data_IF_251848193311
#
_entry.id   IF_251848193311
#
_cell.length_a   1.000
_cell.length_b   1.000
_cell.length_c   1.000
_cell.angle_alpha   90.00
_cell.angle_beta   90.00
_cell.angle_gamma   90.00
#
_symmetry.space_group_name_H-M   'P 1'
#
loop_
_entity.id
_entity.type
_entity.pdbx_description
1 polymer ?
#
# COMPACT_ATOMS: atom_id res chain seq x y z
N UNK A 1 11.27 -37.86 -28.65
CA UNK A 1 10.34 -37.43 -27.75
C UNK A 1 9.91 -36.35 -28.66
N UNK A 2 8.26 -35.97 -28.58
CA UNK A 2 7.26 -35.09 -29.37
C UNK A 2 6.82 -34.08 -28.54
N UNK A 3 6.13 -33.24 -28.91
CA UNK A 3 5.09 -32.24 -28.18
C UNK A 3 4.53 -32.81 -27.44
N UNK A 4 3.73 -32.22 -26.71
CA UNK A 4 2.97 -32.24 -25.62
C UNK A 4 1.56 -31.49 -25.92
N UNK A 5 0.40 -31.98 -26.64
CA UNK A 5 -0.56 -31.55 -26.83
C UNK A 5 -1.91 -31.61 -26.75
N UNK A 6 -2.48 -31.06 -26.14
CA UNK A 6 -3.58 -31.54 -25.64
C UNK A 6 -4.99 -30.44 -26.45
N UNK A 7 -5.00 -30.25 -26.96
CA UNK A 7 -6.62 -29.74 -27.93
C UNK A 7 -7.81 -30.32 -27.51
N UNK A 8 -8.73 -29.70 -27.36
CA UNK A 8 -10.41 -29.78 -27.08
C UNK A 8 -10.33 -30.99 -26.20
N UNK A 9 -9.40 -31.26 -25.45
CA UNK A 9 -9.00 -32.62 -24.11
C UNK A 9 -10.08 -32.40 -22.94
N UNK A 10 -10.78 -33.35 -22.35
CA UNK A 10 -11.14 -33.32 -21.30
C UNK A 10 -10.94 -34.34 -20.24
N UNK A 11 -10.34 -33.27 -19.03
CA UNK A 11 -10.17 -34.42 -17.94
C UNK A 11 -11.29 -34.49 -17.08
N UNK A 12 -12.05 -35.79 -16.75
CA UNK A 12 -12.88 -35.72 -15.25
C UNK A 12 -12.42 -35.98 -14.50
N UNK A 13 -11.64 -36.58 -13.86
CA UNK A 13 -10.45 -37.28 -12.67
C UNK A 13 -9.46 -36.15 -12.46
N UNK A 14 -8.92 -36.35 -11.26
CA UNK A 14 -7.56 -35.93 -10.87
C UNK A 14 -6.52 -36.05 -11.72
N UNK A 15 -5.82 -34.68 -12.12
CA UNK A 15 -4.50 -34.90 -13.25
C UNK A 15 -3.41 -34.62 -12.26
N UNK A 16 -2.06 -35.36 -12.13
CA UNK A 16 -0.99 -35.19 -11.90
C UNK A 16 0.10 -35.03 -13.00
N UNK A 17 0.57 -33.99 -12.76
CA UNK A 17 2.08 -33.60 -13.75
C UNK A 17 3.36 -33.57 -12.99
N UNK A 18 3.14 -34.26 -11.58
CA UNK A 18 3.92 -34.03 -11.10
C UNK A 18 5.58 -34.63 -11.24
N UNK A 19 6.49 -34.11 -11.07
CA UNK A 19 7.72 -34.00 -11.22
C UNK A 19 8.08 -34.41 -13.07
N UNK A 20 7.10 -33.62 -13.93
CA UNK A 20 7.19 -34.08 -15.29
C UNK A 20 7.98 -32.81 -15.65
N UNK A 21 8.95 -33.17 -16.81
CA UNK A 21 9.83 -32.85 -17.84
C UNK A 21 9.41 -32.62 -19.19
N UNK A 22 8.83 -31.65 -19.91
CA UNK A 22 8.19 -31.23 -20.98
C UNK A 22 9.70 -29.98 -21.53
N UNK A 23 9.98 -31.28 -22.87
CA UNK A 23 11.45 -30.98 -23.28
C UNK A 23 11.30 -30.06 -24.38
N UNK A 24 9.78 -30.19 -24.93
CA UNK A 24 9.63 -29.74 -26.52
C UNK A 24 8.39 -28.88 -26.09
N UNK A 25 7.58 -28.20 -27.03
CA UNK A 25 6.38 -27.17 -26.52
C UNK A 25 5.51 -28.20 -26.20
N UNK A 26 4.64 -27.23 -25.08
CA UNK A 26 3.10 -28.13 -24.08
C UNK A 26 2.22 -27.25 -24.34
N UNK A 27 1.48 -27.79 -25.18
CA UNK A 27 0.21 -27.11 -26.04
C UNK A 27 -1.19 -27.52 -24.86
N UNK A 28 -1.80 -26.47 -24.44
CA UNK A 28 -3.57 -26.79 -24.12
C UNK A 28 -4.08 -25.79 -24.27
N UNK A 29 -5.00 -26.13 -25.16
CA UNK A 29 -5.99 -25.53 -25.97
C UNK A 29 -7.30 -26.01 -25.65
N UNK A 30 -8.09 -25.00 -25.40
CA UNK A 30 -9.94 -25.57 -25.16
C UNK A 30 -9.67 -26.43 -23.70
N UNK A 31 -9.00 -26.94 -23.56
CA UNK A 31 -8.21 -28.23 -22.41
C UNK A 31 -9.39 -27.91 -21.02
N UNK A 32 -10.13 -28.86 -20.25
CA UNK A 32 -11.21 -28.87 -19.55
C UNK A 32 -10.68 -29.82 -18.50
N UNK A 33 -10.38 -29.16 -17.31
CA UNK A 33 -9.91 -29.88 -16.36
C UNK A 33 -11.05 -29.88 -15.17
N UNK A 34 -11.96 -30.94 -15.03
CA UNK A 34 -13.28 -31.09 -14.03
C UNK A 34 -12.83 -30.98 -12.46
N UNK A 35 -11.73 -31.56 -12.34
CA UNK A 35 -11.07 -31.53 -10.97
C UNK A 35 -10.08 -31.23 -10.70
N UNK A 36 -9.43 -31.52 -9.56
CA UNK A 36 -8.02 -30.97 -9.19
C UNK A 36 -6.49 -30.97 -10.09
N UNK A 37 -5.92 -30.27 -10.72
CA UNK A 37 -4.93 -30.00 -11.82
C UNK A 37 -3.43 -30.16 -10.73
N UNK A 38 -2.32 -30.57 -10.77
CA UNK A 38 -0.80 -30.40 -10.18
C UNK A 38 0.01 -30.37 -10.95
N UNK A 39 0.95 -29.36 -10.97
CA UNK A 39 1.99 -29.52 -11.78
C UNK A 39 3.49 -29.05 -10.86
N UNK A 40 3.58 -29.88 -9.93
CA UNK A 40 4.40 -29.73 -9.12
C UNK A 40 5.69 -30.04 -9.28
N UNK A 41 7.06 -29.51 -8.95
CA UNK A 41 8.19 -29.82 -9.27
C UNK A 41 8.28 -30.16 -10.78
N UNK A 42 7.21 -29.76 -11.69
CA UNK A 42 7.62 -29.97 -13.44
C UNK A 42 8.12 -28.63 -13.81
N UNK A 43 8.85 -29.33 -15.29
CA UNK A 43 9.71 -28.01 -16.07
C UNK A 43 9.45 -28.20 -17.65
N UNK A 44 9.28 -26.68 -17.76
CA UNK A 44 8.87 -26.62 -18.91
C UNK A 44 10.02 -26.22 -19.75
N UNK A 45 10.74 -26.62 -20.82
CA UNK A 45 12.16 -26.37 -21.57
C UNK A 45 11.89 -25.79 -22.55
N UNK A 46 10.42 -25.55 -23.40
CA UNK A 46 10.02 -24.95 -24.40
C UNK A 46 9.08 -23.92 -23.81
N UNK A 47 8.64 -23.12 -25.31
CA UNK A 47 6.89 -22.35 -25.07
C UNK A 47 5.94 -23.39 -24.80
N UNK A 48 5.40 -22.81 -23.72
CA UNK A 48 4.43 -23.22 -22.95
C UNK A 48 3.03 -22.39 -23.05
N UNK A 49 1.96 -22.91 -23.74
CA UNK A 49 0.76 -22.03 -23.84
C UNK A 49 -0.66 -23.16 -23.11
N UNK A 50 -0.90 -21.70 -22.73
CA UNK A 50 -2.31 -22.97 -21.52
C UNK A 50 -3.30 -21.59 -22.70
N UNK A 51 -4.06 -22.22 -23.33
CA UNK A 51 -5.19 -21.02 -24.27
C UNK A 51 -6.99 -21.61 -23.77
N UNK A 52 -7.53 -20.44 -23.43
CA UNK A 52 -8.78 -21.39 -23.67
C UNK A 52 -9.29 -22.49 -22.10
N UNK A 53 -8.38 -22.44 -21.25
CA UNK A 53 -8.37 -23.25 -20.52
C UNK A 53 -9.23 -23.21 -19.70
N UNK A 54 -10.08 -24.48 -18.99
CA UNK A 54 -10.72 -24.09 -17.79
C UNK A 54 -10.36 -25.20 -16.74
N UNK A 55 -10.33 -24.51 -15.30
CA UNK A 55 -9.90 -25.25 -14.50
C UNK A 55 -11.06 -25.43 -13.93
N UNK A 56 -11.75 -26.39 -13.36
CA UNK A 56 -12.87 -26.04 -12.45
C UNK A 56 -12.79 -26.23 -11.05
N UNK A 57 -11.47 -26.51 -10.52
CA UNK A 57 -10.84 -26.62 -9.28
C UNK A 57 -9.02 -26.23 -8.91
N UNK A 58 -8.82 -25.49 -8.05
CA UNK A 58 -7.72 -25.06 -7.80
C UNK A 58 -6.59 -25.75 -8.89
N UNK A 59 -5.63 -25.08 -9.07
CA UNK A 59 -4.18 -25.48 -9.88
C UNK A 59 -3.58 -24.91 -9.28
N UNK A 60 -2.12 -26.26 -9.53
CA UNK A 60 -1.20 -25.84 -8.63
C UNK A 60 -0.24 -26.11 -9.26
N UNK A 61 1.12 -24.93 -9.34
CA UNK A 61 2.42 -24.78 -9.97
C UNK A 61 3.70 -24.84 -9.00
N UNK A 62 3.22 -25.27 -7.76
CA UNK A 62 4.31 -24.82 -6.91
C UNK A 62 5.98 -25.43 -7.58
N UNK A 63 6.72 -24.94 -7.60
CA UNK A 63 8.35 -25.04 -7.66
C UNK A 63 8.41 -25.80 -8.66
N UNK A 64 7.60 -24.83 -10.28
CA UNK A 64 7.25 -25.29 -11.50
C UNK A 64 8.48 -24.32 -12.02
N UNK A 65 8.87 -24.61 -13.11
CA UNK A 65 10.18 -23.95 -13.71
C UNK A 65 9.50 -24.01 -15.76
N UNK A 66 9.55 -22.47 -15.62
CA UNK A 66 9.39 -22.24 -17.16
C UNK A 66 10.40 -21.54 -18.05
N UNK A 67 11.54 -22.46 -18.68
CA UNK A 67 12.74 -22.11 -19.19
C UNK A 67 12.85 -21.02 -20.25
N UNK A 68 11.27 -20.89 -20.96
CA UNK A 68 11.23 -19.89 -21.98
C UNK A 68 9.53 -19.42 -21.55
N UNK A 69 9.40 -19.07 -23.00
CA UNK A 69 8.12 -17.91 -22.47
C UNK A 69 6.71 -19.03 -22.01
N UNK A 70 5.83 -18.14 -21.45
CA UNK A 70 4.66 -18.94 -21.11
C UNK A 70 4.14 -18.05 -21.35
N UNK A 71 2.60 -18.75 -22.10
CA UNK A 71 1.01 -17.65 -22.11
C UNK A 71 0.11 -18.52 -21.10
N UNK A 72 -1.09 -17.73 -20.71
CA UNK A 72 -2.03 -18.10 -20.02
C UNK A 72 -3.11 -16.94 -20.70
N UNK A 73 -3.70 -17.40 -21.63
CA UNK A 73 -4.31 -16.72 -21.92
C UNK A 73 -6.27 -16.91 -22.22
N UNK A 74 -7.10 -16.30 -21.83
CA UNK A 74 -8.53 -16.43 -21.55
C UNK A 74 -8.92 -17.82 -20.84
N UNK A 75 -7.94 -17.73 -19.44
CA UNK A 75 -8.14 -18.45 -18.67
C UNK A 75 -9.41 -18.48 -18.08
N UNK A 76 -10.14 -19.69 -17.29
CA UNK A 76 -11.50 -19.45 -16.32
C UNK A 76 -10.58 -20.30 -15.43
N UNK A 77 -10.70 -19.33 -14.00
CA UNK A 77 -10.03 -20.16 -12.85
C UNK A 77 -10.86 -20.20 -11.50
N UNK A 78 -12.40 -20.30 -11.28
CA UNK A 78 -13.43 -19.68 -10.55
C UNK A 78 -12.24 -20.28 -9.30
N UNK A 79 -11.68 -20.60 -8.87
CA UNK A 79 -11.48 -21.21 -7.55
C UNK A 79 -9.95 -20.81 -7.45
N UNK A 80 -9.01 -20.40 -8.62
CA UNK A 80 -7.92 -19.76 -8.17
C UNK A 80 -6.79 -20.44 -8.58
N UNK A 81 -5.60 -19.98 -8.49
CA UNK A 81 -4.00 -20.56 -9.00
C UNK A 81 -3.22 -20.26 -8.02
N UNK A 82 -2.12 -21.31 -7.38
CA UNK A 82 -1.23 -21.40 -7.06
C UNK A 82 0.10 -21.65 -7.34
N UNK A 83 0.62 -20.91 -7.35
CA UNK A 83 2.26 -20.04 -7.35
C UNK A 83 3.26 -20.01 -6.69
N UNK A 84 3.34 -21.04 -6.08
CA UNK A 84 4.40 -20.95 -5.17
C UNK A 84 6.22 -21.49 -5.59
N UNK A 85 7.46 -20.54 -5.57
CA UNK A 85 8.20 -21.02 -5.76
C UNK A 85 8.34 -21.15 -7.18
N UNK A 86 7.87 -20.55 -8.50
CA UNK A 86 7.65 -20.04 -9.54
C UNK A 86 8.58 -19.42 -9.93
N UNK A 87 9.38 -20.07 -11.39
CA UNK A 87 10.85 -19.51 -12.15
C UNK A 87 9.78 -18.95 -13.54
N UNK A 88 9.39 -17.58 -13.62
CA UNK A 88 9.05 -17.65 -15.11
C UNK A 88 10.01 -17.02 -15.73
N UNK A 89 10.61 -17.18 -16.86
CA UNK A 89 11.84 -16.41 -17.54
C UNK A 89 11.18 -15.59 -18.38
N UNK A 90 10.24 -15.16 -18.75
CA UNK A 90 9.00 -14.32 -19.61
C UNK A 90 7.78 -15.24 -19.64
N UNK A 91 6.94 -14.55 -18.97
CA UNK A 91 5.30 -14.97 -18.75
C UNK A 91 4.04 -13.84 -18.88
N UNK A 92 3.15 -13.83 -20.30
CA UNK A 92 2.49 -13.35 -20.05
C UNK A 92 1.05 -14.07 -19.42
N UNK A 93 0.09 -13.24 -18.50
CA UNK A 93 -1.42 -13.66 -17.86
C UNK A 93 -2.39 -12.80 -18.29
N UNK A 94 -3.67 -13.36 -18.86
CA UNK A 94 -4.47 -12.77 -19.47
C UNK A 94 -6.08 -13.54 -18.73
N UNK A 95 -6.66 -13.70 -18.10
CA UNK A 95 -7.82 -13.88 -17.84
C UNK A 95 -8.94 -13.73 -18.24
N UNK A 96 -9.67 -14.88 -18.44
CA UNK A 96 -11.13 -14.53 -18.73
C UNK A 96 -12.19 -13.61 -17.70
N UNK A 97 -11.91 -14.31 -16.46
CA UNK A 97 -12.90 -13.86 -15.38
C UNK A 97 -12.06 -12.39 -14.69
N UNK A 98 -12.96 -12.04 -14.05
CA UNK A 98 -12.80 -10.79 -13.66
C UNK A 98 -12.30 -10.65 -12.59
N UNK A 99 -12.28 -12.00 -11.59
CA UNK A 99 -11.94 -11.98 -10.30
C UNK A 99 -11.39 -13.20 -9.78
N UNK A 100 -9.78 -13.55 -10.24
CA UNK A 100 -9.07 -14.89 -10.31
C UNK A 100 -8.49 -14.60 -9.03
N UNK A 101 -8.73 -15.82 -8.24
CA UNK A 101 -7.61 -15.98 -6.82
C UNK A 101 -6.36 -16.55 -7.58
N UNK A 102 -5.27 -15.31 -7.06
CA UNK A 102 -4.19 -15.82 -7.69
C UNK A 102 -2.92 -15.70 -6.51
N UNK A 103 -2.55 -16.89 -5.79
CA UNK A 103 -1.39 -17.00 -5.43
C UNK A 103 -0.09 -17.13 -5.74
N UNK A 104 1.29 -15.95 -5.61
CA UNK A 104 1.98 -15.98 -6.02
C UNK A 104 3.23 -15.77 -4.74
N UNK A 105 3.65 -16.70 -4.08
CA UNK A 105 4.70 -16.81 -3.11
C UNK A 105 6.14 -17.04 -3.54
N UNK A 106 7.13 -16.59 -3.11
CA UNK A 106 8.31 -16.49 -3.37
C UNK A 106 8.74 -16.85 -4.75
N UNK A 107 7.83 -16.13 -5.91
CA UNK A 107 7.80 -15.93 -7.37
C UNK A 107 8.96 -15.05 -7.66
N UNK A 108 9.71 -15.89 -8.45
CA UNK A 108 11.15 -15.22 -8.90
C UNK A 108 11.10 -14.97 -10.78
N UNK A 109 11.39 -13.77 -11.49
CA UNK A 109 11.08 -13.41 -12.32
C UNK A 109 12.42 -13.30 -13.24
N UNK A 110 12.35 -13.50 -14.66
CA UNK A 110 13.86 -13.46 -15.51
C UNK A 110 13.68 -11.72 -15.95
N UNK A 111 14.44 -11.45 -16.69
CA UNK A 111 14.85 -10.05 -17.37
C UNK A 111 13.76 -9.83 -18.20
N UNK A 112 12.76 -10.45 -18.88
CA UNK A 112 11.47 -10.03 -19.39
C UNK A 112 10.31 -9.83 -18.44
N UNK A 113 10.33 -10.65 -17.33
CA UNK A 113 9.54 -10.88 -16.29
C UNK A 113 8.34 -11.30 -16.97
N UNK A 114 7.00 -11.04 -15.95
CA UNK A 114 5.66 -11.01 -15.60
C UNK A 114 4.66 -10.18 -16.51
N UNK A 115 3.76 -10.51 -17.40
CA UNK A 115 2.92 -9.42 -17.39
C UNK A 115 1.37 -9.96 -16.93
N UNK A 116 1.00 -8.90 -16.68
CA UNK A 116 -0.60 -9.52 -16.07
C UNK A 116 -1.60 -8.28 -16.55
N UNK A 117 -2.64 -9.01 -17.53
CA UNK A 117 -3.53 -8.01 -18.45
C UNK A 117 -4.98 -7.96 -18.15
N UNK A 118 -5.44 -7.04 -17.79
CA UNK A 118 -6.70 -6.67 -17.51
C UNK A 118 -7.53 -7.67 -16.33
N UNK A 119 -6.56 -7.92 -15.44
CA UNK A 119 -7.41 -8.89 -14.13
C UNK A 119 -7.45 -8.07 -12.93
N UNK A 120 -8.57 -8.06 -12.54
CA UNK A 120 -8.72 -7.44 -11.01
C UNK A 120 -8.07 -7.95 -9.98
N UNK A 121 -7.07 -7.18 -9.02
CA UNK A 121 -6.23 -8.10 -8.06
C UNK A 121 -6.55 -7.98 -7.15
N UNK A 122 -7.99 -8.55 -6.56
CA UNK A 122 -9.09 -8.28 -5.30
C UNK A 122 -8.34 -9.53 -4.59
N UNK A 123 -8.37 -10.11 -4.83
CA UNK A 123 -8.02 -11.72 -4.44
C UNK A 123 -6.79 -11.95 -4.18
N UNK A 124 -5.49 -11.60 -4.89
CA UNK A 124 -4.55 -11.54 -5.15
C UNK A 124 -3.35 -11.56 -4.16
N UNK A 125 -2.36 -12.82 -3.76
CA UNK A 125 -1.46 -12.87 -3.11
C UNK A 125 0.38 -12.87 -3.84
N UNK A 126 0.69 -11.63 -3.62
CA UNK A 126 2.29 -11.28 -3.98
C UNK A 126 3.59 -11.78 -2.46
N UNK A 127 3.59 -12.38 -1.89
CA UNK A 127 4.22 -12.13 -0.66
C UNK A 127 6.11 -12.74 -1.44
N UNK A 128 6.92 -12.11 -0.65
CA UNK A 128 8.31 -12.60 -1.15
C UNK A 128 8.48 -12.94 -2.16
N UNK A 129 7.89 -12.23 -3.55
CA UNK A 129 7.91 -12.42 -4.81
C UNK A 129 9.01 -10.88 -5.11
N UNK A 130 9.57 -11.14 -6.24
CA UNK A 130 10.22 -10.31 -7.00
C UNK A 130 9.28 -9.38 -7.97
N UNK A 131 9.27 -8.45 -7.61
CA UNK A 131 7.91 -7.17 -8.10
C UNK A 131 8.63 -6.66 -9.43
N UNK A 132 10.54 -6.77 -9.51
CA UNK A 132 10.90 -5.79 -10.62
C UNK A 132 10.65 -5.74 -11.80
N UNK A 133 10.45 -6.90 -12.47
CA UNK A 133 10.21 -7.07 -14.03
C UNK A 133 8.51 -7.27 -13.51
N UNK A 134 7.64 -7.56 -13.11
CA UNK A 134 6.21 -7.31 -12.80
C UNK A 134 5.26 -6.66 -13.95
N UNK A 135 4.56 -6.35 -14.66
CA UNK A 135 4.04 -5.39 -15.47
C UNK A 135 2.50 -5.15 -15.14
N UNK A 136 1.96 -4.79 -14.82
CA UNK A 136 0.19 -4.53 -14.71
C UNK A 136 -0.37 -3.81 -15.53
N UNK A 137 -0.87 -4.51 -16.85
CA UNK A 137 -1.61 -3.30 -17.68
C UNK A 137 -2.60 -3.26 -17.76
N UNK A 138 -3.92 -2.48 -17.47
CA UNK A 138 -5.52 -2.46 -17.42
C UNK A 138 -5.61 -3.49 -16.31
N UNK A 139 -4.90 -3.59 -15.28
CA UNK A 139 -5.19 -4.27 -14.41
C UNK A 139 -5.48 -3.48 -13.09
N UNK A 140 -6.65 -3.95 -11.72
CA UNK A 140 -7.10 -3.08 -11.44
C UNK A 140 -7.10 -3.71 -9.55
N UNK A 141 -6.10 -2.65 -9.32
CA UNK A 141 -6.43 -3.03 -7.43
C UNK A 141 -7.40 -3.00 -6.68
N UNK A 142 -7.40 -3.45 -5.38
CA UNK A 142 -8.51 -2.93 -4.30
C UNK A 142 -7.98 -1.66 -3.47
N UNK A 143 -8.75 -0.56 -3.61
CA UNK A 143 -8.89 0.36 -2.84
C UNK A 143 -9.57 0.09 -1.55
N UNK A 144 -9.14 0.53 -0.52
CA UNK A 144 -9.73 0.92 1.07
C UNK A 144 -9.07 2.12 1.36
N UNK A 145 -10.22 2.81 1.66
CA UNK A 145 -9.66 4.17 2.55
C UNK A 145 -9.01 5.15 2.06
N UNK A 146 -9.12 4.89 0.42
CA UNK A 146 -7.95 5.81 -0.21
C UNK A 146 -6.99 4.97 -0.67
N UNK A 147 -6.48 4.26 -0.29
CA UNK A 147 -5.04 3.18 -0.53
C UNK A 147 -5.55 2.31 -1.32
N UNK A 148 -3.83 1.53 -2.04
CA UNK A 148 -4.00 0.14 -1.68
C UNK A 148 -4.23 -0.61 -0.98
N UNK A 149 -4.93 -1.75 -1.16
CA UNK A 149 -5.33 -3.11 -0.07
C UNK A 149 -5.00 -4.57 -0.52
N UNK A 150 -4.40 -4.86 -0.41
CA UNK A 150 -4.31 -7.09 -0.43
C UNK A 150 -4.70 -7.81 0.35
N UNK A 151 -5.19 -8.75 -0.24
CA UNK A 151 -5.80 -9.75 0.50
C UNK A 151 -4.84 -10.50 2.05
N UNK A 152 -3.64 -10.53 1.72
CA UNK A 152 -3.01 -10.43 2.35
C UNK A 152 -3.49 -10.08 3.82
N UNK A 153 -3.61 -8.73 3.65
CA UNK A 153 -4.07 -8.04 5.35
C UNK A 153 -5.28 -8.41 5.74
N UNK A 154 -6.23 -9.02 4.86
CA UNK A 154 -7.38 -9.94 5.36
C UNK A 154 -7.06 -11.12 5.83
N UNK A 155 -5.68 -11.84 6.11
CA UNK A 155 -5.56 -13.00 6.38
C UNK A 155 -5.48 -13.21 7.76
N UNK A 156 -6.02 -14.14 8.57
CA UNK A 156 -6.06 -14.59 9.87
C UNK A 156 -4.54 -14.04 11.15
N UNK A 157 -3.31 -14.29 10.44
CA UNK A 157 -1.80 -13.90 11.22
C UNK A 157 -1.78 -13.63 9.67
N UNK A 158 -1.71 -11.88 9.53
CA UNK A 158 -1.03 -11.04 8.81
C UNK A 158 0.65 -11.37 9.05
N UNK A 159 1.42 -11.48 7.90
CA UNK A 159 2.78 -11.26 8.21
C UNK A 159 3.17 -9.77 7.64
N UNK A 160 3.33 -8.84 8.47
CA UNK A 160 3.04 -7.51 8.05
C UNK A 160 4.79 -6.85 8.19
N UNK A 161 5.45 -7.47 7.85
CA UNK A 161 6.30 -7.04 7.33
C UNK A 161 6.77 -7.71 6.09
N UNK A 162 6.47 -8.94 5.15
CA UNK A 162 6.37 -9.08 4.04
C UNK A 162 5.23 -8.52 3.29
N UNK A 163 4.31 -7.44 3.57
CA UNK A 163 2.97 -6.91 3.30
C UNK A 163 3.57 -5.56 3.20
N UNK A 164 4.47 -5.10 4.35
CA UNK A 164 5.23 -3.69 4.29
C UNK A 164 6.78 -3.95 2.93
N UNK A 165 6.99 -4.88 2.87
CA UNK A 165 8.18 -5.19 1.87
C UNK A 165 7.57 -5.08 0.49
N UNK A 166 6.70 -5.98 0.11
CA UNK A 166 5.82 -5.89 -1.32
C UNK A 166 5.41 -4.48 -1.37
N UNK A 167 4.62 -3.61 -0.57
CA UNK A 167 4.35 -2.52 -0.11
C UNK A 167 5.33 -1.08 -1.08
N UNK A 168 6.38 -1.31 -0.26
CA UNK A 168 7.91 -0.63 -0.43
C UNK A 168 8.58 -0.95 -2.30
N UNK A 169 8.42 -2.29 -2.39
CA UNK A 169 9.02 -2.49 -3.90
C UNK A 169 7.39 -2.23 -4.99
N UNK A 170 6.44 -2.09 -4.59
CA UNK A 170 5.63 -1.32 -5.53
C UNK A 170 5.66 -0.09 -5.76
N UNK A 171 5.90 0.76 -4.52
CA UNK A 171 6.07 2.21 -4.34
C UNK A 171 7.46 2.69 -5.08
N UNK A 172 8.38 2.00 -4.99
CA UNK A 172 9.81 1.91 -6.18
C UNK A 172 9.54 2.15 -7.02
N UNK A 173 9.05 0.57 -7.60
CA UNK A 173 8.29 0.51 -8.96
C UNK A 173 7.71 1.24 -9.88
N UNK A 174 6.55 2.22 -9.10
CA UNK A 174 5.42 3.15 -9.86
C UNK A 174 6.55 4.72 -9.72
N UNK A 175 7.52 4.64 -8.77
CA UNK A 175 8.28 5.81 -8.79
C UNK A 175 9.06 5.88 -9.76
N UNK A 176 10.14 5.05 -9.75
CA UNK A 176 10.87 4.45 -11.53
C UNK A 176 9.78 5.16 -12.45
N UNK A 177 8.58 4.70 -12.87
CA UNK A 177 8.02 4.81 -14.01
C UNK A 177 6.98 6.11 -14.05
N UNK A 178 7.22 7.20 -12.99
CA UNK A 178 6.99 8.08 -12.98
C UNK A 178 5.60 8.65 -12.67
N UNK A 179 4.92 7.64 -12.23
CA UNK A 179 3.51 7.57 -11.84
C UNK A 179 3.00 7.94 -10.58
N UNK A 180 3.23 9.01 -10.66
CA UNK A 180 3.29 9.49 -8.74
C UNK A 180 1.88 9.35 -8.33
N UNK A 181 0.83 9.52 -9.18
CA UNK A 181 -0.48 9.02 -8.83
C UNK A 181 -1.06 8.10 -7.56
N UNK A 182 -0.42 7.16 -8.50
CA UNK A 182 -0.31 5.68 -7.87
C UNK A 182 0.69 5.15 -6.75
N UNK A 183 2.01 6.10 -7.38
CA UNK A 183 2.60 5.65 -6.16
C UNK A 183 2.96 6.03 -4.77
N UNK A 184 1.94 7.38 -4.91
CA UNK A 184 1.54 7.91 -3.74
C UNK A 184 0.07 6.95 -3.01
N UNK A 185 -0.86 6.51 -3.43
CA UNK A 185 -1.58 5.19 -2.76
C UNK A 185 -0.78 4.44 -2.43
N UNK A 186 0.44 3.76 -2.97
CA UNK A 186 1.44 3.24 -2.51
C UNK A 186 2.14 3.17 -1.43
N UNK A 187 2.39 4.74 -1.15
CA UNK A 187 3.09 5.41 0.00
C UNK A 187 2.37 5.41 1.19
N UNK A 188 1.10 5.49 1.12
CA UNK A 188 -0.09 5.19 2.33
C UNK A 188 -0.16 4.11 2.70
N UNK A 189 -0.66 3.19 1.71
CA UNK A 189 -0.39 1.73 2.23
C UNK A 189 0.70 1.27 2.95
N UNK A 190 2.23 1.64 2.62
CA UNK A 190 3.12 0.79 3.15
C UNK A 190 3.18 1.49 4.95
N UNK A 191 2.61 2.62 4.92
CA UNK A 191 2.89 3.93 6.03
C UNK A 191 1.71 3.17 7.32
N UNK A 192 0.69 2.70 6.59
CA UNK A 192 -0.32 1.84 7.61
C UNK A 192 0.64 0.08 7.73
N UNK A 193 1.02 -0.51 6.76
CA UNK A 193 1.57 -1.44 7.09
C UNK A 193 2.58 -1.34 8.47
N UNK A 194 3.25 -0.39 8.26
CA UNK A 194 4.28 -0.50 9.35
C UNK A 194 3.64 0.57 10.90
N UNK A 195 2.54 0.43 10.42
CA UNK A 195 2.24 1.38 11.79
C UNK A 195 1.01 -0.06 12.64
N UNK A 196 1.07 -0.82 12.06
CA UNK A 196 -0.29 -2.18 12.20
C UNK A 196 1.79 -3.08 12.52
N UNK A 197 2.55 -3.34 12.17
CA UNK A 197 3.89 -4.00 12.21
C UNK A 197 4.25 -3.41 13.66
N UNK A 198 4.05 -2.39 14.10
CA UNK A 198 4.88 -1.57 14.98
C UNK A 198 4.14 -2.22 15.79
N UNK A 199 2.86 -2.38 15.92
CA UNK A 199 1.65 -2.32 16.91
C UNK A 199 1.60 -3.74 17.14
N UNK A 200 2.07 -4.97 16.69
CA UNK A 200 1.85 -5.94 16.56
C UNK A 200 2.82 -6.84 17.51
N UNK A 201 4.13 -6.20 17.15
CA UNK A 201 5.40 -6.34 17.82
C UNK A 201 5.53 -5.95 19.28
N UNK A 202 4.83 -4.38 19.50
CA UNK A 202 4.92 -4.05 20.88
C UNK A 202 6.01 -2.94 20.61
N UNK A 203 6.63 -2.47 19.69
CA UNK A 203 8.06 -2.36 19.68
C UNK A 203 7.66 -0.42 19.57
N UNK A 204 8.70 0.11 20.35
CA UNK A 204 8.65 1.62 20.30
C UNK A 204 7.09 2.31 20.81
N UNK A 205 6.34 1.98 21.50
CA UNK A 205 5.41 2.98 21.97
C UNK A 205 5.42 4.53 21.34
N UNK A 206 6.48 5.63 21.31
CA UNK A 206 6.63 6.70 20.63
C UNK A 206 6.65 6.54 19.62
N UNK A 207 7.42 5.68 18.88
CA UNK A 207 7.49 5.76 17.03
C UNK A 207 5.73 5.34 16.28
N UNK A 208 5.14 4.52 17.14
CA UNK A 208 3.79 4.36 17.19
C UNK A 208 2.80 5.45 16.96
N UNK A 209 3.31 5.88 17.99
CA UNK A 209 2.59 7.35 18.61
C UNK A 209 3.22 8.55 17.33
N UNK A 210 4.35 8.51 16.95
CA UNK A 210 4.02 9.02 16.01
C UNK A 210 4.21 9.42 14.32
N UNK A 211 3.87 7.66 14.66
CA UNK A 211 3.36 7.52 13.22
C UNK A 211 1.31 7.73 13.25
N UNK A 212 0.92 7.14 14.30
CA UNK A 212 -0.24 7.64 14.46
C UNK A 212 -0.64 9.51 14.37
N UNK A 213 0.24 10.53 15.01
CA UNK A 213 0.12 11.53 14.94
C UNK A 213 0.17 11.86 13.97
N UNK A 214 0.84 11.65 12.54
CA UNK A 214 1.39 11.88 11.23
C UNK A 214 0.28 11.67 10.24
N UNK A 215 -0.44 9.94 10.91
CA UNK A 215 -1.55 9.85 9.97
C UNK A 215 -2.65 11.15 10.55
N UNK A 216 -2.82 11.26 11.84
CA UNK A 216 -4.33 12.08 12.14
C UNK A 216 -3.67 13.11 11.32
N UNK A 217 -3.05 13.92 11.56
CA UNK A 217 -2.47 15.37 11.65
C UNK A 217 -2.33 15.68 9.69
N UNK A 218 -2.04 14.79 9.33
CA UNK A 218 -1.24 15.23 7.42
C UNK A 218 -2.06 14.10 6.46
N UNK A 219 -2.25 12.97 7.53
CA UNK A 219 -2.80 11.81 6.50
C UNK A 219 -1.19 10.87 5.63
N UNK A 220 -0.32 11.17 6.69
CA UNK A 220 0.94 10.98 6.04
C UNK A 220 1.19 11.63 4.97
N UNK A 221 0.94 12.91 4.95
CA UNK A 221 1.71 13.82 3.79
C UNK A 221 1.03 13.69 2.33
N UNK A 222 -0.19 13.43 2.52
CA UNK A 222 -1.09 13.10 1.65
C UNK A 222 -1.99 13.66 0.80
N UNK A 223 -2.49 14.23 1.84
CA UNK A 223 -4.23 14.56 2.31
C UNK A 223 -4.35 16.61 2.85
N UNK A 224 -3.86 17.24 1.47
CA UNK A 224 -3.58 19.05 1.94
C UNK A 224 -4.86 19.23 2.36
N UNK A 225 -6.02 18.91 2.36
CA UNK A 225 -7.11 19.45 3.24
C UNK A 225 -7.09 19.19 4.83
N UNK A 226 -6.68 17.75 4.89
CA UNK A 226 -6.47 17.61 6.12
C UNK A 226 -5.88 18.57 7.00
N UNK A 227 -4.27 18.61 6.51
CA UNK A 227 -3.05 19.45 6.59
C UNK A 227 -3.54 20.64 6.91
N UNK A 228 -4.46 21.32 6.17
CA UNK A 228 -4.67 23.00 5.86
C UNK A 228 -5.91 23.04 7.11
N UNK A 229 -6.77 22.14 7.58
CA UNK A 229 -7.38 22.63 8.98
C UNK A 229 -7.21 22.35 10.05
N UNK A 230 -5.70 21.64 10.34
CA UNK A 230 -5.08 20.90 11.22
C UNK A 230 -4.16 22.83 11.51
N UNK A 231 -3.92 23.03 10.58
CA UNK A 231 -3.16 24.27 10.81
C UNK A 231 -3.61 25.42 11.14
N UNK A 232 -5.41 25.40 10.14
CA UNK A 232 -6.08 26.48 10.73
C UNK A 232 -6.30 26.67 12.21
N UNK A 233 -6.77 24.99 12.47
CA UNK A 233 -6.82 24.96 14.17
C UNK A 233 -5.60 25.37 15.02
N UNK A 234 -4.36 25.24 14.63
CA UNK A 234 -3.60 25.28 15.38
C UNK A 234 -3.52 26.74 15.57
N UNK A 235 -3.72 27.78 14.37
CA UNK A 235 -3.85 29.18 14.53
C UNK A 235 -4.85 29.64 15.33
N UNK A 236 -6.15 29.48 15.39
CA UNK A 236 -7.56 29.50 15.79
C UNK A 236 -7.70 29.50 17.50
N UNK A 237 -6.75 28.12 17.70
CA UNK A 237 -7.05 27.65 18.80
C UNK A 237 -6.54 28.26 19.85
N UNK A 238 -5.66 29.67 20.10
CA UNK A 238 -5.24 30.26 21.13
C UNK A 238 -6.14 31.61 21.01
N UNK A 239 -6.59 31.76 20.00
CA UNK A 239 -7.35 33.19 19.75
C UNK A 239 -8.65 32.46 20.87
N UNK A 240 -9.25 31.23 20.48
CA UNK A 240 -10.56 31.11 21.11
C UNK A 240 -10.19 30.52 22.93
N UNK A 241 -9.16 30.34 23.34
CA UNK A 241 -8.77 29.74 24.48
C UNK A 241 -8.71 31.65 25.28
N UNK A 242 -8.27 32.63 24.45
CA UNK A 242 -8.05 33.73 24.89
C UNK A 242 -9.43 34.19 25.04
N UNK A 243 -9.92 34.77 24.15
CA UNK A 243 -11.37 35.06 23.79
C UNK A 243 -12.08 34.42 25.05
N UNK A 244 -12.57 32.99 25.41
CA UNK A 244 -13.28 32.75 26.35
C UNK A 244 -12.95 33.18 27.68
N UNK A 245 -11.31 33.48 28.04
CA UNK A 245 -11.03 33.99 29.28
C UNK A 245 -11.19 35.32 29.49
N UNK A 246 -11.47 36.18 28.50
CA UNK A 246 -11.83 37.48 28.35
C UNK A 246 -13.22 37.95 28.21
N UNK A 247 -14.07 36.61 27.74
CA UNK A 247 -15.75 36.72 27.73
C UNK A 247 -16.10 36.46 29.36
N UNK A 248 -15.53 35.80 29.90
CA UNK A 248 -15.83 34.93 31.11
C UNK A 248 -15.44 35.84 32.46
N UNK A 249 -14.54 35.64 32.25
CA UNK A 249 -13.72 36.76 33.58
C UNK A 249 -13.24 35.42 34.29
N UNK A 250 -13.05 34.62 33.69
CA UNK A 250 -12.70 33.28 34.18
C UNK A 250 -10.98 33.52 34.13
N UNK A 251 -10.50 33.07 35.30
CA UNK A 251 -8.83 32.66 35.08
C UNK A 251 -8.62 30.89 35.03
N UNK A 252 -8.75 31.10 33.69
CA UNK A 252 -8.36 29.93 33.23
C UNK A 252 -7.15 29.14 33.30
N UNK A 253 -7.46 27.98 34.29
CA UNK A 253 -6.51 27.04 34.22
C UNK A 253 -6.10 26.50 33.53
N UNK A 254 -5.43 26.58 32.36
CA UNK A 254 -4.88 25.37 32.00
C UNK A 254 -3.38 24.45 32.10
N UNK A 255 -3.26 23.63 32.68
CA UNK A 255 -2.15 22.78 33.15
C UNK A 255 -1.60 23.79 34.22
N UNK A 256 -1.78 24.24 34.82
CA UNK A 256 -1.53 25.01 36.09
C UNK A 256 -1.40 26.67 35.85
N UNK A 257 -1.93 27.43 34.86
CA UNK A 257 -1.34 28.05 34.04
C UNK A 257 -2.42 29.42 34.16
N UNK A 258 -2.21 30.87 35.15
CA UNK A 258 -3.16 31.31 34.42
C UNK A 258 -3.00 32.13 33.86
N UNK A 259 -4.38 32.28 32.63
CA UNK A 259 -4.33 33.58 32.00
C UNK A 259 -5.16 34.66 32.59
N UNK A 260 -4.00 35.61 32.86
CA UNK A 260 -4.76 36.94 33.57
C UNK A 260 -5.81 37.59 32.54
N UNK A 261 -7.01 37.95 32.66
CA UNK A 261 -8.07 38.67 32.19
C UNK A 261 -7.55 40.11 31.19
N UNK A 262 -6.84 39.54 30.39
CA UNK A 262 -6.72 40.94 29.43
C UNK A 262 -7.85 41.70 28.92
N UNK A 263 -8.08 42.96 28.85
CA UNK A 263 -9.12 43.52 28.07
C UNK A 263 -9.25 43.30 26.85
N UNK A 264 -10.48 42.85 26.36
CA UNK A 264 -10.76 42.71 25.09
C UNK A 264 -10.21 43.04 24.07
N UNK A 265 -9.77 44.25 24.05
CA UNK A 265 -8.61 44.89 22.87
C UNK A 265 -7.27 44.37 23.07
N UNK A 266 -6.88 43.89 23.99
CA UNK A 266 -5.45 43.14 24.10
C UNK A 266 -5.23 42.05 23.69
N UNK A 267 -6.37 40.85 23.55
CA UNK A 267 -6.38 39.99 23.16
C UNK A 267 -5.65 39.32 21.80
N UNK A 268 -5.64 40.23 20.82
CA UNK A 268 -5.39 40.18 19.45
C UNK A 268 -3.76 40.68 19.51
N UNK A 269 -3.32 41.14 20.43
CA UNK A 269 -1.83 41.53 20.75
C UNK A 269 -1.45 39.89 21.53
N UNK A 270 -1.94 39.61 22.32
CA UNK A 270 -1.93 38.38 22.58
C UNK A 270 -1.62 37.21 22.25
N UNK A 271 -2.46 36.94 21.23
CA UNK A 271 -2.54 35.90 20.40
C UNK A 271 -2.06 35.73 19.02
N UNK A 272 -1.11 37.41 18.31
CA UNK A 272 -0.18 37.41 17.64
C UNK A 272 1.40 37.17 18.33
N UNK A 273 1.46 36.71 19.09
CA UNK A 273 2.95 36.01 20.09
C UNK A 273 2.89 34.62 19.78
N UNK A 274 1.73 33.93 19.53
CA UNK A 274 1.54 32.61 19.42
C UNK A 274 1.57 32.34 17.60
N UNK A 275 2.09 33.36 16.73
CA UNK A 275 2.63 33.74 15.69
C UNK A 275 3.74 33.25 15.15
N UNK A 276 4.28 32.44 14.77
CA UNK A 276 6.08 32.62 14.61
C UNK A 276 6.83 34.01 13.77
N UNK A 277 5.75 34.72 12.81
CA UNK A 277 6.19 36.33 12.03
C UNK A 277 5.73 36.81 13.00
N UNK A 278 6.10 37.23 14.53
CA UNK A 278 5.70 37.98 15.44
C UNK A 278 7.13 38.73 16.12
N UNK A 279 7.38 39.73 16.38
CA UNK A 279 8.86 40.55 16.78
C UNK A 279 9.33 39.69 18.16
N UNK A 280 10.23 39.21 19.09
CA UNK A 280 10.54 39.12 20.09
C UNK A 280 9.94 39.52 21.18
N UNK A 281 9.63 38.86 21.76
CA UNK A 281 8.73 39.27 23.25
C UNK A 281 10.12 39.84 24.13
N UNK A 282 10.06 41.43 24.00
CA UNK A 282 10.83 41.89 24.97
C UNK A 282 9.99 41.74 25.89
N UNK A 283 10.00 41.25 27.28
CA UNK A 283 8.94 41.24 28.41
C UNK A 283 9.57 40.06 29.55
N UNK A 284 9.06 40.74 30.37
CA UNK A 284 9.37 39.59 32.05
C UNK A 284 8.43 38.91 32.35
N UNK A 285 7.74 38.32 31.42
CA UNK A 285 7.05 36.74 31.46
C UNK A 285 8.10 35.40 31.61
N UNK A 286 6.82 34.73 32.54
CA UNK A 286 7.41 33.68 33.09
C UNK A 286 7.92 32.44 32.12
N UNK A 287 8.90 31.78 32.14
CA UNK A 287 9.84 30.95 31.99
C UNK A 287 9.00 29.49 30.67
N UNK A 288 8.39 29.51 31.73
CA UNK A 288 6.98 28.73 30.58
C UNK A 288 6.47 29.12 29.87
N UNK A 289 5.79 30.22 30.09
CA UNK A 289 4.71 30.91 29.10
C UNK A 289 5.78 30.71 27.68
N UNK A 290 6.86 31.48 28.08
CA UNK A 290 7.81 31.24 26.61
C UNK A 290 7.65 30.31 26.13
N UNK A 291 8.12 29.30 26.99
CA UNK A 291 8.74 27.73 26.28
C UNK A 291 7.35 27.28 25.77
N UNK A 292 6.16 27.48 25.91
CA UNK A 292 4.81 27.27 24.91
C UNK A 292 4.83 27.89 24.18
N UNK A 293 5.10 29.08 23.78
CA UNK A 293 5.09 29.83 22.92
C UNK A 293 5.41 29.55 21.53
N UNK A 294 7.22 29.20 22.23
CA UNK A 294 7.97 28.42 21.14
C UNK A 294 7.74 27.29 20.56
N UNK A 295 7.13 26.44 21.49
CA UNK A 295 6.55 24.85 21.28
C UNK A 295 5.28 25.37 20.43
N UNK A 296 4.78 26.17 20.44
CA UNK A 296 3.18 26.51 19.59
C UNK A 296 3.55 26.78 18.08
N UNK A 297 4.85 28.01 18.37
CA UNK A 297 5.14 28.44 16.96
C UNK A 297 5.91 27.22 16.51
N UNK A 298 6.67 26.36 16.60
CA UNK A 298 7.46 25.18 16.76
C UNK A 298 6.09 24.25 15.23
N UNK A 299 5.01 24.04 16.60
CA UNK A 299 3.83 23.24 15.97
C UNK A 299 3.56 23.50 14.48
N UNK A 300 3.35 25.16 14.76
CA UNK A 300 2.80 25.92 13.58
C UNK A 300 3.62 25.43 12.22
N UNK A 301 5.27 25.99 12.47
CA UNK A 301 5.61 25.76 11.32
C UNK A 301 6.07 24.03 10.79
N UNK A 302 6.32 23.27 11.60
CA UNK A 302 6.22 21.71 11.20
C UNK A 302 4.81 21.79 10.64
N UNK A 303 3.81 22.48 11.11
CA UNK A 303 2.53 21.78 10.16
C UNK A 303 2.24 22.71 9.19
N UNK A 304 2.93 23.91 8.64
CA UNK A 304 3.02 24.68 7.66
C UNK A 304 3.50 24.06 6.32
N UNK A 305 5.00 23.60 6.85
CA UNK A 305 5.76 22.68 5.97
C UNK A 305 5.36 21.37 5.59
N UNK A 306 4.49 20.62 6.24
CA UNK A 306 3.22 19.33 6.10
C UNK A 306 2.58 19.58 5.42
N UNK A 307 1.84 21.29 5.17
CA UNK A 307 0.83 21.63 4.24
C UNK A 307 1.33 21.87 3.14
N UNK A 308 2.70 22.12 2.75
CA UNK A 308 2.83 22.72 1.82
C UNK A 308 3.32 21.32 0.74
N UNK A 309 3.94 20.44 1.44
CA UNK A 309 4.66 19.40 1.41
C UNK A 309 3.26 18.63 0.97
N UNK A 310 2.04 18.32 1.48
CA UNK A 310 0.94 17.45 0.48
C UNK A 310 0.50 18.29 -0.14
N UNK A 311 0.93 19.64 -0.76
CA UNK A 311 -0.02 20.49 -1.59
C UNK A 311 0.78 20.25 -2.83
N UNK A 312 2.67 20.48 -2.41
CA UNK A 312 3.45 20.04 -3.49
C UNK A 312 2.83 18.29 -3.93
N UNK A 313 2.55 17.48 -3.40
CA UNK A 313 2.20 16.02 -3.68
C UNK A 313 0.83 16.29 -4.43
N UNK A 314 0.04 17.06 -4.19
CA UNK A 314 -0.95 16.96 -4.77
C UNK A 314 -0.95 17.51 -6.47
N UNK A 315 -0.04 18.63 -6.70
CA UNK A 315 0.18 18.95 -7.96
C UNK A 315 1.31 18.13 -8.81
N UNK A 316 1.92 17.07 -8.07
CA UNK A 316 2.72 16.20 -8.54
C UNK A 316 1.65 15.09 -9.42
N UNK A 317 0.65 14.93 -8.70
CA UNK A 317 -0.16 13.57 -9.30
C UNK A 317 -0.97 14.20 -10.73
#
# INVERSE_FOLDING_TARGET
MGHALFDHTGFNSDVEFTNTNFKKLAFFNRTEFAKKVSFFWSRFCDKTVFSKVKFKSVVCFDNVEFDKYVEFVYIVCPKGMKFNTVFFKQALMTMKTSVPSLHFVQCTNGKVGLTLLGIELKECFFLYSDMTNVHFLKSYWSIKDGRYHISSEDSDNPEWQAIRDFYQSMKRKYKAENNEYEASKWHIAEKEAQLKLLRQNGESRLLCFALWLYKLVSGFGENPVRAFWVLLGLIVLPLLVLLVGACMDVQIDFFGWTFYSSPTADVIGEWLKFIPLTRAIKGTEPSALRALMFLWQLLITVQAALFAFALRNRFRR
#
